data_IF_012558697199
#
_entry.id   IF_012558697199
#
_cell.length_a   1.000
_cell.length_b   1.000
_cell.length_c   1.000
_cell.angle_alpha   90.00
_cell.angle_beta   90.00
_cell.angle_gamma   90.00
#
_symmetry.space_group_name_H-M   'P 1'
#
loop_
_entity.id
_entity.type
_entity.pdbx_description
1 polymer ?
#
# COMPACT_ATOMS: atom_id res chain seq x y z
N UNK A 1 -10.00 11.06 47.24
CA UNK A 1 -10.50 11.66 46.36
C UNK A 1 -9.51 10.60 45.20
N UNK A 2 -10.20 9.36 44.86
CA UNK A 2 -9.63 8.60 43.72
C UNK A 2 -9.28 9.97 42.49
N UNK A 3 -8.00 10.06 42.63
CA UNK A 3 -7.42 11.09 41.73
C UNK A 3 -7.69 10.52 39.78
N UNK A 4 -7.48 9.22 39.76
CA UNK A 4 -7.27 8.44 38.67
C UNK A 4 -8.77 8.73 37.89
N UNK A 5 -9.70 8.49 38.67
CA UNK A 5 -10.96 7.72 38.15
C UNK A 5 -11.60 9.42 38.09
N UNK A 6 -11.21 10.27 38.51
CA UNK A 6 -11.18 12.17 38.35
C UNK A 6 -11.03 12.40 36.83
N UNK A 7 -9.52 11.97 36.66
CA UNK A 7 -8.83 12.26 35.24
C UNK A 7 -9.22 12.04 34.06
N UNK A 8 -9.93 10.46 34.30
CA UNK A 8 -10.79 9.71 33.20
C UNK A 8 -12.28 10.56 33.17
N UNK A 9 -12.50 11.24 34.23
CA UNK A 9 -13.94 12.38 33.92
C UNK A 9 -13.44 13.58 33.48
N UNK A 10 -12.30 14.10 33.43
CA UNK A 10 -11.78 15.61 32.70
C UNK A 10 -11.43 15.23 31.76
N UNK A 11 -11.14 14.12 31.01
CA UNK A 11 -10.03 13.48 29.92
C UNK A 11 -10.71 13.41 28.65
N UNK A 12 -12.07 13.09 29.51
CA UNK A 12 -13.59 12.78 28.64
C UNK A 12 -14.22 13.79 28.29
N UNK A 13 -13.89 15.38 28.27
CA UNK A 13 -14.78 16.56 28.77
C UNK A 13 -15.42 16.53 29.42
N UNK A 14 -15.97 15.78 30.39
CA UNK A 14 -17.00 15.97 31.23
C UNK A 14 -16.52 17.24 32.15
N UNK A 15 -17.00 18.51 32.41
CA UNK A 15 -16.95 19.85 33.05
C UNK A 15 -17.46 19.44 34.20
N UNK A 16 -16.33 18.78 35.01
CA UNK A 16 -16.34 18.62 36.38
C UNK A 16 -16.37 19.47 37.40
N UNK A 17 -16.76 19.82 38.29
CA UNK A 17 -16.69 20.66 39.66
C UNK A 17 -16.35 20.14 41.00
N UNK A 18 -15.00 20.22 41.31
CA UNK A 18 -14.65 19.23 42.63
C UNK A 18 -15.44 19.50 43.59
N UNK A 19 -15.55 20.37 43.89
CA UNK A 19 -16.69 20.46 44.60
C UNK A 19 -18.11 19.48 45.06
N UNK A 20 -18.81 19.23 43.78
CA UNK A 20 -19.47 18.11 43.14
C UNK A 20 -19.48 16.87 43.23
N UNK A 21 -18.32 16.13 43.47
CA UNK A 21 -17.72 14.73 43.06
C UNK A 21 -18.37 14.17 43.83
N UNK A 22 -19.09 12.75 43.62
CA UNK A 22 -19.24 11.66 44.62
C UNK A 22 -18.62 10.42 44.49
N UNK A 23 -18.51 10.03 45.38
CA UNK A 23 -17.23 8.73 45.48
C UNK A 23 -17.77 7.96 46.26
N UNK A 24 -17.83 6.32 45.66
CA UNK A 24 -18.95 5.15 46.26
C UNK A 24 -18.51 4.28 46.20
N UNK A 25 -18.96 2.74 46.87
CA UNK A 25 -17.75 1.51 46.30
C UNK A 25 -18.97 0.66 45.83
N UNK A 26 -19.48 -0.09 45.15
CA UNK A 26 -19.76 -1.19 45.26
C UNK A 26 -19.44 -2.88 45.66
N UNK A 27 -19.31 -3.22 46.00
CA UNK A 27 -19.03 -4.82 46.74
C UNK A 27 -19.45 -6.03 45.51
N UNK A 28 -19.23 -6.69 44.79
CA UNK A 28 -19.88 -7.84 44.10
C UNK A 28 -18.93 -8.75 43.91
N UNK A 29 -19.48 -10.30 44.59
CA UNK A 29 -18.47 -10.99 44.69
C UNK A 29 -18.32 -12.40 43.61
N UNK A 30 -18.58 -11.98 42.68
CA UNK A 30 -18.96 -12.92 40.61
C UNK A 30 -19.04 -12.05 40.09
N UNK A 31 -18.20 -10.79 40.10
CA UNK A 31 -18.27 -9.35 39.01
C UNK A 31 -17.43 -9.82 37.82
N UNK A 32 -17.28 -9.40 36.96
CA UNK A 32 -16.04 -9.91 35.47
C UNK A 32 -16.29 -8.32 35.10
N UNK A 33 -15.23 -7.99 34.51
CA UNK A 33 -15.09 -6.64 33.82
C UNK A 33 -15.92 -6.50 32.55
N UNK A 34 -16.37 -7.67 31.96
CA UNK A 34 -17.49 -7.80 30.35
C UNK A 34 -19.14 -7.91 31.16
N UNK A 35 -19.64 -8.01 32.44
CA UNK A 35 -20.56 -8.17 32.82
C UNK A 35 -20.55 -6.71 33.83
N UNK A 36 -19.63 -5.80 34.12
CA UNK A 36 -19.97 -4.54 34.69
C UNK A 36 -19.93 -3.97 33.28
N UNK A 37 -19.73 -4.21 31.87
CA UNK A 37 -20.19 -3.50 30.56
C UNK A 37 -21.66 -3.80 30.75
N UNK A 38 -21.82 -4.68 30.53
CA UNK A 38 -23.22 -5.72 30.35
C UNK A 38 -24.28 -4.99 31.46
N UNK A 39 -23.82 -5.11 32.58
CA UNK A 39 -24.68 -4.02 33.61
C UNK A 39 -24.76 -2.15 33.45
N UNK A 40 -23.77 -1.79 33.09
CA UNK A 40 -23.39 -0.52 32.15
C UNK A 40 -24.66 0.11 30.99
N UNK A 41 -24.69 -0.92 29.84
CA UNK A 41 -25.78 -1.11 28.85
C UNK A 41 -27.08 -1.07 29.76
N UNK A 42 -27.50 -1.90 30.65
CA UNK A 42 -29.07 -1.82 31.24
C UNK A 42 -29.29 -0.72 31.21
N UNK A 43 -28.39 -0.27 32.07
CA UNK A 43 -28.68 1.63 32.90
C UNK A 43 -28.73 2.46 32.27
N UNK A 44 -27.78 2.68 31.57
CA UNK A 44 -26.70 3.68 30.57
C UNK A 44 -26.05 2.89 29.25
N UNK A 45 -24.81 4.09 28.71
CA UNK A 45 -24.28 3.66 27.96
C UNK A 45 -22.95 3.21 28.33
N UNK A 46 -21.78 3.21 27.39
CA UNK A 46 -20.79 3.20 27.84
C UNK A 46 -20.40 4.54 26.79
N UNK A 47 -19.61 5.50 27.37
CA UNK A 47 -18.50 6.28 26.80
C UNK A 47 -17.28 6.39 26.54
N UNK A 48 -16.65 5.59 27.36
CA UNK A 48 -15.15 5.86 26.85
C UNK A 48 -14.69 4.17 27.66
N UNK A 49 -13.83 3.61 27.33
CA UNK A 49 -13.56 1.75 27.73
C UNK A 49 -12.09 2.27 27.98
N UNK A 50 -11.19 1.60 28.66
CA UNK A 50 -9.80 1.76 29.07
C UNK A 50 -9.42 0.73 29.63
N UNK A 51 -9.09 -0.68 28.70
CA UNK A 51 -9.16 -1.74 29.63
C UNK A 51 -7.91 -1.89 29.63
N UNK A 52 -7.01 -1.30 29.33
CA UNK A 52 -5.59 -1.62 30.39
C UNK A 52 -5.79 -1.18 31.92
N UNK A 53 -6.16 -0.30 32.28
CA UNK A 53 -6.55 0.38 33.51
C UNK A 53 -7.79 -0.30 34.17
N UNK A 54 -8.35 -1.13 33.36
CA UNK A 54 -9.64 -1.67 34.10
C UNK A 54 -10.91 -0.77 34.23
N UNK A 55 -10.89 0.47 33.71
CA UNK A 55 -11.90 1.57 33.63
C UNK A 55 -13.25 1.80 32.70
N UNK A 56 -14.42 2.54 33.46
CA UNK A 56 -15.42 2.36 32.40
C UNK A 56 -15.78 3.75 32.43
N UNK A 57 -16.08 4.68 31.70
CA UNK A 57 -16.52 5.94 31.29
C UNK A 57 -18.01 5.56 31.27
N UNK A 58 -19.21 5.62 32.43
CA UNK A 58 -20.48 5.22 31.91
C UNK A 58 -21.30 6.82 31.82
N UNK A 59 -22.38 6.54 30.93
CA UNK A 59 -23.40 8.23 30.97
C UNK A 59 -24.91 7.33 31.41
N UNK A 60 -25.22 7.78 32.44
CA UNK A 60 -26.62 7.18 33.05
C UNK A 60 -27.59 8.29 33.06
N UNK A 61 -28.47 8.06 32.35
CA UNK A 61 -29.62 9.53 32.55
C UNK A 61 -30.86 9.42 33.39
N UNK A 62 -30.98 9.86 33.83
CA UNK A 62 -32.11 9.97 35.12
C UNK A 62 -33.60 10.40 33.93
N UNK A 63 -34.28 9.28 33.89
CA UNK A 63 -35.60 9.28 33.38
C UNK A 63 -35.60 9.83 32.10
N UNK A 64 -36.61 10.18 30.99
CA UNK A 64 -36.76 10.97 29.90
C UNK A 64 -36.49 11.75 29.50
N UNK A 65 -36.13 12.98 30.57
CA UNK A 65 -36.00 14.39 30.64
C UNK A 65 -35.21 14.89 31.36
N UNK A 66 -34.59 13.82 31.97
CA UNK A 66 -33.57 14.06 33.50
C UNK A 66 -32.21 14.28 32.76
N UNK A 67 -31.16 15.13 33.63
CA UNK A 67 -29.67 15.00 33.87
C UNK A 67 -28.90 13.91 33.52
N UNK A 68 -27.96 14.18 33.00
CA UNK A 68 -26.84 12.87 32.97
C UNK A 68 -26.21 12.65 33.69
N UNK A 69 -25.82 11.40 34.82
CA UNK A 69 -24.66 11.34 35.53
C UNK A 69 -23.32 10.91 34.83
N UNK A 70 -22.22 11.14 34.81
CA UNK A 70 -21.47 10.23 34.75
C UNK A 70 -20.43 9.82 34.98
N UNK A 71 -20.05 8.18 35.52
CA UNK A 71 -19.59 7.81 36.01
C UNK A 71 -18.11 7.09 35.59
N UNK A 72 -17.51 7.65 36.73
CA UNK A 72 -16.09 6.81 35.98
C UNK A 72 -15.37 5.29 36.89
N UNK A 73 -15.33 4.12 36.35
CA UNK A 73 -15.86 2.36 37.44
C UNK A 73 -14.83 2.21 37.19
N UNK A 74 -13.83 2.32 38.35
CA UNK A 74 -12.77 1.06 38.13
C UNK A 74 -13.43 -0.24 38.90
N UNK A 75 -12.99 -1.44 38.11
CA UNK A 75 -13.05 -2.86 38.20
C UNK A 75 -11.76 -2.80 39.00
N UNK A 76 -12.29 -3.73 40.35
CA UNK A 76 -11.04 -4.77 41.41
C UNK A 76 -11.64 -5.82 41.51
N UNK A 77 -10.76 -6.93 42.14
CA UNK A 77 -11.45 -8.54 42.26
C UNK A 77 -12.38 -8.01 43.44
N UNK A 78 -13.47 -8.28 43.23
CA UNK A 78 -14.75 -8.13 44.70
C UNK A 78 -15.07 -6.65 44.10
N UNK A 79 -15.37 -5.91 43.76
CA UNK A 79 -15.78 -4.76 44.00
C UNK A 79 -15.46 -3.74 42.63
N UNK A 80 -16.13 -2.41 42.81
CA UNK A 80 -15.95 -1.31 41.82
C UNK A 80 -16.06 -0.33 42.34
N UNK A 81 -15.14 0.41 42.07
CA UNK A 81 -14.75 2.17 42.59
C UNK A 81 -15.34 2.66 42.15
N UNK A 82 -16.11 3.83 42.32
CA UNK A 82 -16.90 4.41 41.55
C UNK A 82 -16.54 6.21 41.93
N UNK A 83 -16.53 7.32 40.47
CA UNK A 83 -16.49 8.67 40.93
C UNK A 83 -17.29 9.13 39.96
N UNK A 84 -18.42 9.70 40.12
CA UNK A 84 -19.43 10.38 39.66
C UNK A 84 -19.91 11.54 39.63
N UNK A 85 -20.14 12.27 38.55
CA UNK A 85 -20.38 13.66 38.24
C UNK A 85 -21.61 13.54 37.40
N UNK A 86 -22.66 14.68 38.16
CA UNK A 86 -23.70 15.43 37.35
C UNK A 86 -23.56 17.18 37.34
N UNK A 87 -24.01 17.39 36.03
CA UNK A 87 -24.34 18.93 36.05
C UNK A 87 -25.19 19.33 36.70
N UNK A 88 -26.38 19.35 37.79
CA UNK A 88 -27.53 19.70 38.44
C UNK A 88 -27.28 21.58 37.88
N UNK A 89 -28.73 21.82 38.29
CA UNK A 89 -29.00 23.46 38.02
C UNK A 89 -29.26 23.73 39.72
N UNK A 90 -30.13 24.50 40.00
CA UNK A 90 -30.08 25.60 41.64
C UNK A 90 -31.03 24.93 42.27
N UNK A 91 -31.15 23.19 42.12
CA UNK A 91 -32.08 22.48 42.86
C UNK A 91 -31.10 21.25 42.63
N UNK A 92 -30.61 20.29 44.21
CA UNK A 92 -29.95 19.05 43.65
C UNK A 92 -30.84 18.22 43.63
N UNK A 93 -30.88 17.54 42.34
CA UNK A 93 -31.71 16.60 42.11
C UNK A 93 -31.31 14.52 42.26
N UNK A 94 -30.09 14.66 42.90
CA UNK A 94 -29.45 13.53 43.22
C UNK A 94 -29.15 12.77 42.31
N UNK A 95 -28.95 13.29 41.27
CA UNK A 95 -28.80 12.78 39.68
C UNK A 95 -27.68 11.66 39.96
N UNK A 96 -26.80 11.58 40.32
CA UNK A 96 -25.38 10.77 40.95
C UNK A 96 -25.67 9.98 41.52
N UNK A 97 -26.35 10.00 42.79
CA UNK A 97 -26.57 8.64 43.65
C UNK A 97 -27.37 7.88 42.90
N UNK A 98 -28.63 8.33 42.26
CA UNK A 98 -29.80 7.92 41.68
C UNK A 98 -28.98 7.11 40.41
N UNK A 99 -27.93 7.46 39.76
CA UNK A 99 -27.25 6.62 39.05
C UNK A 99 -26.41 5.06 39.42
N UNK A 100 -25.74 5.41 40.33
CA UNK A 100 -25.12 4.55 41.15
C UNK A 100 -26.11 3.39 41.42
N UNK A 101 -27.25 4.16 42.50
CA UNK A 101 -28.30 2.80 42.65
C UNK A 101 -28.93 1.84 41.69
N UNK A 102 -29.16 2.52 40.77
CA UNK A 102 -29.55 2.00 39.14
C UNK A 102 -28.67 1.01 38.42
N UNK A 103 -27.33 1.32 38.91
CA UNK A 103 -26.16 0.50 38.91
C UNK A 103 -25.96 -0.76 39.38
N UNK A 104 -25.84 -0.35 40.84
CA UNK A 104 -26.28 -1.69 42.38
C UNK A 104 -26.83 -2.18 41.97
N UNK A 105 -28.09 -1.98 41.03
CA UNK A 105 -29.15 -2.76 40.73
C UNK A 105 -29.25 -3.83 39.91
N UNK A 106 -28.68 -3.22 39.20
CA UNK A 106 -28.27 -4.05 37.62
C UNK A 106 -26.97 -5.20 38.05
N UNK A 107 -25.91 -4.91 39.22
CA UNK A 107 -24.66 -5.56 39.69
C UNK A 107 -25.05 -6.43 40.57
N UNK A 108 -26.36 -6.37 41.33
CA UNK A 108 -27.17 -7.19 42.02
C UNK A 108 -28.78 -7.72 42.23
N UNK A 109 -29.22 -8.10 40.90
CA UNK A 109 -30.54 -8.26 40.68
C UNK A 109 -30.86 -9.46 42.31
N UNK A 110 -32.05 -8.85 42.94
CA UNK A 110 -32.04 -9.28 44.35
C UNK A 110 -32.75 -10.79 44.15
N UNK A 111 -32.46 -11.99 44.49
CA UNK A 111 -33.49 -13.37 44.60
C UNK A 111 -35.19 -12.81 45.02
N UNK A 112 -35.79 -13.73 44.47
CA UNK A 112 -36.87 -13.55 44.32
C UNK A 112 -37.67 -13.48 45.60
N UNK A 113 -38.02 -12.01 45.60
CA UNK A 113 -39.33 -12.17 47.42
C UNK A 113 -40.50 -12.26 46.49
N UNK A 114 -41.53 -13.18 47.22
CA UNK A 114 -43.14 -13.33 47.22
C UNK A 114 -43.85 -11.80 46.78
N UNK A 115 -44.44 -11.94 45.74
CA UNK A 115 -45.49 -11.18 45.91
C UNK A 115 -46.82 -10.74 46.62
N UNK A 116 -46.88 -9.52 47.57
CA UNK A 116 -48.20 -9.22 47.34
C UNK A 116 -48.62 -7.99 46.44
N UNK A 117 -49.96 -8.14 45.73
CA UNK A 117 -50.09 -7.34 44.90
C UNK A 117 -50.43 -5.87 45.62
N UNK A 118 -50.42 -4.99 44.93
CA UNK A 118 -50.97 -3.64 44.29
C UNK A 118 -51.15 -3.42 43.42
N UNK A 119 -52.24 -3.28 42.81
CA UNK A 119 -52.27 -2.82 41.29
C UNK A 119 -51.75 -1.90 40.80
N UNK A 120 -50.63 -2.35 39.79
CA UNK A 120 -50.20 -0.98 38.62
C UNK A 120 -50.75 -2.42 37.73
N UNK A 121 -51.41 -1.88 36.12
CA UNK A 121 -51.46 -2.26 34.82
C UNK A 121 -50.25 -3.20 34.65
N UNK A 122 -49.68 -4.20 34.47
CA UNK A 122 -48.71 -4.87 33.85
C UNK A 122 -49.05 -4.55 32.57
N UNK A 123 -48.23 -4.12 31.45
CA UNK A 123 -48.38 -4.63 29.82
C UNK A 123 -48.04 -5.68 30.12
N UNK A 124 -48.74 -6.61 30.11
CA UNK A 124 -48.56 -7.94 29.20
C UNK A 124 -48.56 -8.11 27.79
N UNK A 125 -47.24 -8.03 27.32
CA UNK A 125 -46.94 -8.19 26.24
C UNK A 125 -46.94 -9.56 26.24
N UNK A 126 -48.38 -10.44 24.89
CA UNK A 126 -49.16 -11.67 24.99
C UNK A 126 -47.91 -12.79 24.72
N UNK A 127 -48.14 -13.62 25.13
CA UNK A 127 -47.46 -15.28 25.10
C UNK A 127 -46.86 -15.40 23.43
N UNK A 128 -48.22 -14.82 23.07
CA UNK A 128 -47.93 -14.72 20.94
C UNK A 128 -46.71 -13.84 20.97
N UNK A 129 -46.92 -12.82 20.99
CA UNK A 129 -45.36 -11.37 21.53
C UNK A 129 -44.07 -12.20 21.55
N UNK A 130 -44.23 -12.77 22.06
CA UNK A 130 -42.63 -13.42 23.12
C UNK A 130 -42.67 -14.48 22.28
N UNK A 131 -43.53 -15.75 21.74
CA UNK A 131 -43.49 -16.06 20.26
C UNK A 131 -42.62 -15.73 18.84
N UNK A 132 -43.41 -14.53 18.67
CA UNK A 132 -43.64 -13.61 17.62
C UNK A 132 -41.65 -13.37 17.82
N UNK A 133 -41.43 -12.54 18.79
CA UNK A 133 -39.79 -11.89 19.01
C UNK A 133 -38.94 -13.17 18.60
N UNK A 134 -38.87 -14.14 19.38
CA UNK A 134 -38.26 -15.04 19.23
C UNK A 134 -37.90 -15.61 17.59
N UNK A 135 -38.72 -15.71 17.14
CA UNK A 135 -38.98 -16.14 15.44
C UNK A 135 -38.03 -15.15 14.92
N UNK A 136 -38.68 -13.87 15.23
CA UNK A 136 -37.90 -12.55 14.28
C UNK A 136 -36.43 -12.62 14.39
N UNK A 137 -35.99 -12.76 15.60
CA UNK A 137 -34.49 -12.88 15.75
C UNK A 137 -33.98 -14.07 15.26
N UNK A 138 -34.43 -15.21 15.32
CA UNK A 138 -34.37 -16.61 14.37
C UNK A 138 -33.94 -16.31 13.05
N UNK A 139 -34.84 -15.52 12.60
CA UNK A 139 -35.19 -15.22 11.05
C UNK A 139 -33.61 -13.68 10.70
N UNK A 140 -33.38 -12.62 11.53
CA UNK A 140 -32.67 -12.17 11.56
C UNK A 140 -31.19 -12.59 11.52
N UNK A 141 -30.95 -14.13 12.60
CA UNK A 141 -29.69 -14.82 12.89
C UNK A 141 -29.64 -15.49 11.08
N UNK A 142 -30.45 -16.55 10.65
CA UNK A 142 -30.35 -17.07 9.48
C UNK A 142 -30.15 -15.85 8.70
N UNK A 143 -31.22 -15.00 8.17
CA UNK A 143 -30.05 -13.91 7.75
C UNK A 143 -28.89 -13.12 7.41
N UNK A 144 -28.65 -13.03 8.79
CA UNK A 144 -26.87 -12.65 8.79
C UNK A 144 -25.88 -13.97 8.04
N UNK A 145 -26.14 -15.10 8.89
CA UNK A 145 -25.31 -15.42 8.66
C UNK A 145 -25.69 -16.22 6.61
N UNK A 146 -26.51 -16.34 6.40
CA UNK A 146 -26.90 -16.29 4.89
C UNK A 146 -25.87 -15.30 4.06
N UNK A 147 -26.32 -13.63 4.83
CA UNK A 147 -25.24 -12.76 4.17
C UNK A 147 -23.98 -12.63 4.16
N UNK A 148 -23.50 -13.44 5.19
CA UNK A 148 -22.07 -14.04 5.72
C UNK A 148 -21.59 -14.93 4.12
N UNK A 149 -22.50 -15.82 3.90
CA UNK A 149 -21.95 -16.99 3.18
C UNK A 149 -21.86 -16.43 1.51
N UNK A 150 -22.79 -15.34 1.48
CA UNK A 150 -23.09 -14.97 0.34
C UNK A 150 -22.20 -14.03 -0.52
N UNK A 151 -21.81 -12.64 0.53
CA UNK A 151 -21.00 -11.96 0.69
C UNK A 151 -19.91 -11.52 0.98
N UNK A 152 -19.77 -12.19 2.23
CA UNK A 152 -18.42 -11.73 3.20
C UNK A 152 -17.41 -13.08 3.39
N UNK A 153 -18.21 -14.14 3.15
CA UNK A 153 -16.74 -15.48 2.87
C UNK A 153 -16.15 -15.55 1.33
N UNK A 154 -17.10 -15.29 0.37
CA UNK A 154 -16.47 -15.09 -1.18
C UNK A 154 -15.53 -13.36 -0.91
N UNK A 155 -15.77 -12.67 -0.20
CA UNK A 155 -14.50 -11.66 0.21
C UNK A 155 -13.31 -11.31 0.61
N UNK A 156 -13.59 -12.31 2.18
CA UNK A 156 -12.76 -13.11 2.89
C UNK A 156 -11.45 -14.04 1.96
N UNK A 157 -12.02 -15.17 0.75
CA UNK A 157 -11.49 -15.22 0.13
C UNK A 157 -10.75 -14.91 -1.40
N UNK A 158 -11.20 -13.83 -1.51
CA UNK A 158 -10.86 -12.63 -2.61
C UNK A 158 -9.41 -11.95 -2.21
N UNK A 159 -9.67 -11.53 -1.30
CA UNK A 159 -8.78 -10.73 -0.12
C UNK A 159 -7.17 -11.67 0.15
N UNK A 160 -7.48 -12.85 0.53
CA UNK A 160 -6.32 -13.77 0.75
C UNK A 160 -5.54 -14.19 -0.61
N UNK A 161 -6.26 -14.25 -2.18
CA UNK A 161 -6.07 -13.90 -2.80
C UNK A 161 -4.90 -12.40 -3.53
N UNK A 162 -5.89 -11.66 -3.73
CA UNK A 162 -5.51 -10.84 -3.49
C UNK A 162 -3.83 -10.45 -3.18
N UNK A 163 -3.87 -11.05 -2.06
CA UNK A 163 -3.03 -10.54 -0.89
C UNK A 163 -1.82 -11.67 -1.44
N UNK A 164 -2.14 -13.44 -1.68
CA UNK A 164 -1.03 -14.37 -2.15
C UNK A 164 -0.42 -13.07 -3.45
N UNK A 165 -1.29 -12.60 -4.23
CA UNK A 165 -1.02 -11.88 -5.74
C UNK A 165 0.24 -11.03 -5.24
N UNK A 166 -0.18 -9.98 -4.51
CA UNK A 166 0.88 -9.38 -3.44
C UNK A 166 2.11 -9.84 -2.92
N UNK A 167 2.03 -10.39 -2.43
CA UNK A 167 3.29 -11.47 -2.22
C UNK A 167 3.73 -11.95 -3.63
N UNK A 168 3.73 -12.32 -4.76
CA UNK A 168 4.12 -12.77 -5.99
C UNK A 168 4.36 -11.78 -6.64
N UNK A 169 3.90 -10.13 -6.40
CA UNK A 169 4.35 -9.22 -6.94
C UNK A 169 5.60 -8.72 -6.49
N UNK A 170 5.49 -8.66 -4.92
CA UNK A 170 6.61 -7.93 -4.01
C UNK A 170 7.98 -8.33 -4.34
N UNK A 171 7.45 -9.72 -4.32
CA UNK A 171 8.80 -11.12 -4.93
C UNK A 171 9.48 -10.55 -6.43
N UNK A 172 8.67 -10.45 -7.25
CA UNK A 172 8.65 -9.81 -8.97
C UNK A 172 9.48 -8.59 -8.85
N UNK A 173 8.78 -7.49 -8.21
CA UNK A 173 9.81 -6.11 -8.01
C UNK A 173 10.89 -5.96 -7.64
N UNK A 174 10.92 -7.00 -6.45
CA UNK A 174 12.49 -7.10 -6.11
C UNK A 174 13.50 -7.54 -6.97
N UNK A 175 13.35 -8.94 -7.63
CA UNK A 175 14.26 -9.18 -8.64
C UNK A 175 13.89 -8.24 -9.87
N UNK A 176 12.79 -7.09 -10.67
CA UNK A 176 12.64 -6.50 -11.46
C UNK A 176 13.54 -5.15 -10.96
N UNK A 177 13.94 -4.66 -9.72
CA UNK A 177 14.52 -3.50 -9.52
C UNK A 177 16.21 -4.02 -9.03
N UNK A 178 16.29 -4.86 -8.65
CA UNK A 178 17.64 -5.38 -8.77
C UNK A 178 17.96 -5.91 -10.25
N UNK A 179 17.72 -6.03 -11.21
CA UNK A 179 18.09 -6.62 -12.40
C UNK A 179 18.29 -4.97 -13.29
N UNK A 180 17.06 -4.13 -12.94
CA UNK A 180 17.64 -2.64 -13.34
C UNK A 180 18.79 -1.84 -12.72
N UNK A 181 19.06 -1.97 -11.88
CA UNK A 181 20.70 -1.34 -10.87
C UNK A 181 21.81 -2.05 -11.93
N UNK A 182 21.67 -2.69 -12.94
CA UNK A 182 22.89 -3.41 -13.79
C UNK A 182 22.53 -2.53 -15.23
N UNK A 183 21.45 -1.87 -15.54
CA UNK A 183 21.30 -1.61 -16.80
C UNK A 183 21.03 -0.28 -16.99
N UNK A 184 21.32 1.02 -17.66
CA UNK A 184 20.30 2.01 -18.15
C UNK A 184 18.99 1.71 -18.85
N UNK A 185 17.72 2.28 -18.40
CA UNK A 185 16.71 2.16 -19.24
C UNK A 185 15.86 3.84 -19.46
N UNK A 186 16.89 4.75 -19.10
CA UNK A 186 16.00 5.89 -18.80
C UNK A 186 15.91 5.97 -20.65
N UNK A 187 16.65 6.09 -21.26
CA UNK A 187 16.06 6.36 -22.73
C UNK A 187 15.51 5.36 -23.63
N UNK A 188 14.51 4.40 -22.37
CA UNK A 188 13.41 3.14 -22.80
C UNK A 188 12.03 3.74 -23.01
N UNK A 189 11.32 3.76 -23.56
CA UNK A 189 9.71 3.97 -23.23
C UNK A 189 9.37 2.79 -22.78
N UNK A 190 8.56 2.71 -21.97
CA UNK A 190 7.50 2.14 -21.00
C UNK A 190 8.18 1.16 -20.50
N UNK A 191 9.34 1.44 -20.11
CA UNK A 191 10.05 0.57 -18.89
C UNK A 191 10.41 1.48 -17.36
N UNK A 192 9.82 1.47 -16.30
CA UNK A 192 9.68 2.22 -15.47
C UNK A 192 11.14 1.60 -14.54
N UNK A 193 12.03 2.72 -14.18
CA UNK A 193 12.84 2.82 -13.30
C UNK A 193 12.97 1.99 -12.07
N UNK A 194 11.59 1.96 -11.62
CA UNK A 194 11.30 0.79 -10.29
C UNK A 194 9.66 0.41 -10.09
N UNK A 195 9.15 -1.00 -9.61
CA UNK A 195 8.23 -1.21 -9.10
C UNK A 195 7.52 -0.98 -8.20
N UNK A 196 7.94 -0.55 -6.93
CA UNK A 196 7.88 -0.15 -5.85
C UNK A 196 7.08 -1.17 -5.11
N UNK A 197 6.30 -1.13 -4.00
CA UNK A 197 6.00 -2.61 -3.37
C UNK A 197 4.41 -2.23 -2.97
N UNK A 198 4.00 -3.20 -2.93
CA UNK A 198 2.03 -3.36 -3.20
C UNK A 198 2.25 -3.65 -0.97
N UNK A 199 1.14 -2.80 -0.66
CA UNK A 199 0.21 -3.35 1.18
C UNK A 199 -0.44 -4.49 0.95
N UNK A 200 -0.78 -5.25 1.75
CA UNK A 200 -1.37 -6.59 1.94
C UNK A 200 -2.93 -5.78 2.67
N UNK A 201 -3.72 -6.71 2.55
CA UNK A 201 -5.00 -5.95 2.53
C UNK A 201 -5.68 -6.79 4.44
N UNK A 202 -6.29 -6.21 4.79
CA UNK A 202 -6.86 -7.14 6.58
C UNK A 202 -7.74 -8.25 5.94
N UNK A 203 -7.66 -9.22 5.95
CA UNK A 203 -8.31 -10.33 6.42
C UNK A 203 -9.03 -10.84 7.59
N UNK A 204 -9.08 -10.06 7.89
CA UNK A 204 -9.76 -9.91 9.80
C UNK A 204 -11.43 -9.69 9.56
N UNK A 205 -12.88 -10.55 10.01
CA UNK A 205 -13.94 -10.70 9.98
C UNK A 205 -14.38 -8.97 9.61
N UNK A 206 -13.88 -8.28 11.26
CA UNK A 206 -14.51 -7.12 10.85
C UNK A 206 -14.16 -5.82 9.74
N UNK A 207 -13.25 -5.85 9.29
CA UNK A 207 -12.12 -4.99 8.58
C UNK A 207 -12.91 -5.36 7.14
N UNK A 208 -13.08 -6.82 6.70
CA UNK A 208 -13.69 -7.27 5.78
C UNK A 208 -15.06 -7.16 5.72
N UNK A 209 -16.14 -7.35 6.60
CA UNK A 209 -17.35 -6.38 6.68
C UNK A 209 -17.25 -5.18 6.03
N UNK A 210 -16.48 -3.90 6.78
CA UNK A 210 -16.57 -2.81 6.46
C UNK A 210 -16.04 -2.41 4.98
N UNK A 211 -14.91 -3.60 4.49
CA UNK A 211 -14.87 -3.42 3.10
C UNK A 211 -15.58 -3.41 2.12
N UNK A 212 -16.53 -4.60 2.41
CA UNK A 212 -18.03 -4.97 1.62
C UNK A 212 -18.82 -4.36 1.53
N UNK A 213 -19.30 -3.58 2.92
CA UNK A 213 -20.33 -2.23 3.19
C UNK A 213 -19.53 -0.77 2.18
N UNK A 214 -17.95 -1.12 2.59
CA UNK A 214 -18.20 0.76 1.34
C UNK A 214 -18.22 0.03 -0.02
N UNK A 215 -18.58 -1.48 -0.55
CA UNK A 215 -18.76 -1.19 -1.63
C UNK A 215 -17.50 -2.30 -2.47
N UNK A 216 -16.39 -2.62 -1.96
CA UNK A 216 -15.16 -3.65 -2.56
C UNK A 216 -15.96 -4.85 -2.32
N UNK A 217 -17.06 -5.46 -3.43
CA UNK A 217 -17.15 -6.70 -3.47
C UNK A 217 -16.30 -7.79 -3.90
N UNK A 218 -16.91 -9.17 -3.91
CA UNK A 218 -15.18 -10.27 -3.72
C UNK A 218 -14.90 -10.36 -5.61
N UNK A 219 -15.85 -9.76 -6.09
CA UNK A 219 -15.87 -9.80 -7.82
C UNK A 219 -14.62 -8.45 -7.87
N UNK A 220 -15.21 -7.40 -7.15
CA UNK A 220 -13.91 -5.95 -7.74
C UNK A 220 -12.53 -6.35 -6.78
N UNK A 221 -12.32 -6.93 -6.01
CA UNK A 221 -11.44 -7.52 -5.68
C UNK A 221 -10.57 -8.48 -6.03
N UNK A 222 -11.06 -9.22 -6.74
CA UNK A 222 -10.67 -10.45 -7.93
C UNK A 222 -10.19 -9.63 -9.22
N UNK A 223 -10.99 -8.55 -9.56
CA UNK A 223 -10.38 -7.72 -11.01
C UNK A 223 -9.21 -7.27 -10.57
N UNK A 224 -8.69 -6.48 -9.28
CA UNK A 224 -7.70 -5.48 -8.66
C UNK A 224 -6.48 -6.55 -8.99
N UNK A 225 -7.12 -7.81 -8.39
CA UNK A 225 -5.60 -9.45 -8.04
C UNK A 225 -5.55 -9.79 -9.56
N UNK A 226 -6.55 -9.88 -10.87
CA UNK A 226 -6.20 -9.79 -12.07
C UNK A 226 -5.13 -8.64 -12.44
N UNK A 227 -5.73 -8.00 -12.09
CA UNK A 227 -4.49 -6.30 -12.60
C UNK A 227 -3.59 -6.68 -11.69
N UNK A 228 -3.27 -6.70 -10.54
CA UNK A 228 -1.83 -7.27 -9.91
C UNK A 228 -1.15 -7.91 -10.93
N UNK A 229 -1.46 -9.41 -10.81
CA UNK A 229 -1.21 -10.87 -12.20
C UNK A 229 -0.68 -9.74 -14.00
N UNK A 230 -1.70 -8.71 -14.25
CA UNK A 230 -1.19 -8.19 -15.80
C UNK A 230 0.04 -7.51 -15.41
N UNK A 231 0.31 -6.70 -14.00
CA UNK A 231 1.47 -5.88 -13.94
C UNK A 231 2.87 -6.64 -13.89
N UNK A 232 3.09 -7.95 -12.87
CA UNK A 232 3.70 -9.04 -13.29
C UNK A 232 4.23 -9.85 -14.41
N UNK A 233 2.95 -9.95 -15.44
CA UNK A 233 3.27 -10.06 -16.37
C UNK A 233 4.13 -9.10 -17.14
N UNK A 234 3.70 -7.70 -17.11
CA UNK A 234 4.63 -6.63 -17.83
C UNK A 234 5.66 -6.47 -17.08
N UNK A 235 6.13 -6.90 -15.62
CA UNK A 235 7.26 -6.54 -15.41
C UNK A 235 8.51 -8.08 -15.95
N UNK A 236 7.37 -9.26 -16.34
CA UNK A 236 8.52 -10.41 -16.72
C UNK A 236 9.01 -10.01 -17.97
N UNK A 237 7.99 -9.37 -19.13
CA UNK A 237 8.45 -9.03 -20.54
C UNK A 237 9.40 -8.09 -20.01
N UNK A 238 9.22 -7.10 -19.33
CA UNK A 238 10.42 -5.92 -19.31
C UNK A 238 11.73 -6.25 -18.73
N UNK A 239 11.68 -7.42 -18.38
CA UNK A 239 12.86 -8.31 -17.48
C UNK A 239 13.51 -8.85 -19.06
N UNK A 240 12.84 -9.63 -19.79
CA UNK A 240 13.14 -10.26 -21.03
C UNK A 240 13.83 -8.99 -21.78
N UNK A 241 13.41 -7.97 -22.14
CA UNK A 241 13.97 -6.33 -22.53
C UNK A 241 15.65 -5.64 -21.99
N UNK A 242 15.41 -6.07 -20.59
CA UNK A 242 16.67 -5.62 -20.02
C UNK A 242 17.59 -6.88 -19.80
N UNK A 243 17.23 -8.40 -20.14
CA UNK A 243 18.26 -9.09 -20.58
C UNK A 243 18.91 -9.05 -21.67
N UNK A 244 18.11 -8.49 -22.62
CA UNK A 244 18.81 -8.58 -24.03
C UNK A 244 20.17 -7.32 -23.93
N UNK A 245 19.67 -6.11 -23.54
CA UNK A 245 20.57 -4.80 -23.19
C UNK A 245 21.69 -4.89 -22.18
N UNK A 246 21.80 -6.21 -21.58
CA UNK A 246 22.47 -6.24 -20.68
C UNK A 246 24.11 -7.05 -21.19
N UNK A 247 24.84 -6.05 -21.56
CA UNK A 247 26.49 -6.56 -21.96
C UNK A 247 26.05 -7.90 -23.55
N UNK A 248 25.29 -7.15 -24.43
CA UNK A 248 24.94 -8.26 -25.50
C UNK A 248 26.01 -8.29 -26.58
N UNK A 249 26.24 -9.02 -27.02
CA UNK A 249 27.47 -9.88 -27.80
C UNK A 249 27.23 -8.93 -28.90
N UNK A 250 28.15 -9.20 -30.09
CA UNK A 250 28.80 -8.21 -31.09
C UNK A 250 27.42 -8.72 -32.02
N UNK A 251 27.02 -10.06 -31.97
CA UNK A 251 26.69 -10.84 -33.09
C UNK A 251 25.13 -10.37 -32.89
N UNK A 252 24.68 -10.22 -31.45
CA UNK A 252 23.48 -9.88 -31.24
C UNK A 252 22.85 -8.12 -31.93
N UNK A 253 23.92 -7.25 -31.95
CA UNK A 253 24.02 -6.00 -31.90
C UNK A 253 24.10 -6.20 -33.37
N UNK A 254 24.71 -6.60 -34.23
CA UNK A 254 24.83 -6.45 -35.44
C UNK A 254 23.84 -7.05 -36.05
N UNK A 255 22.68 -8.19 -35.83
CA UNK A 255 21.70 -8.29 -36.56
C UNK A 255 20.44 -7.67 -35.93
N UNK A 256 20.39 -6.55 -34.71
CA UNK A 256 19.56 -5.79 -34.68
C UNK A 256 19.89 -4.57 -35.52
N UNK A 257 21.05 -3.75 -35.52
CA UNK A 257 21.39 -3.01 -35.81
C UNK A 257 20.77 -2.78 -37.79
N UNK A 258 20.89 -4.50 -38.01
CA UNK A 258 20.44 -4.93 -39.77
C UNK A 258 18.83 -4.68 -39.97
N UNK A 259 18.07 -4.68 -38.55
CA UNK A 259 16.57 -4.49 -38.69
C UNK A 259 16.06 -2.68 -38.98
N UNK A 260 17.37 -1.81 -38.81
CA UNK A 260 16.98 0.19 -38.93
C UNK A 260 17.33 -0.19 -40.11
N UNK A 261 16.07 0.46 -40.48
CA UNK A 261 16.11 0.87 -41.97
C UNK A 261 16.92 2.07 -43.01
N UNK A 262 17.39 2.65 -41.71
CA UNK A 262 18.47 3.61 -42.15
C UNK A 262 19.76 2.86 -42.24
N UNK A 263 20.52 2.12 -41.49
CA UNK A 263 21.54 1.48 -41.79
C UNK A 263 21.56 0.67 -42.74
N UNK A 264 22.74 0.81 -43.34
CA UNK A 264 23.88 -0.05 -44.72
C UNK A 264 24.15 -0.87 -44.62
N UNK A 265 25.23 -0.26 -43.51
CA UNK A 265 26.49 -1.62 -43.93
C UNK A 265 27.03 -1.42 -41.85
N UNK A 266 27.34 -3.10 -41.71
CA UNK A 266 27.91 -2.69 -39.92
C UNK A 266 28.99 -3.23 -39.98
N UNK A 267 30.59 -2.79 -39.68
CA UNK A 267 31.57 -3.12 -39.34
C UNK A 267 31.83 -2.98 -37.68
N UNK A 268 32.63 -4.73 -37.18
CA UNK A 268 33.00 -4.87 -36.01
C UNK A 268 34.27 -4.69 -35.72
N UNK A 269 34.38 -4.05 -34.45
CA UNK A 269 36.18 -3.86 -34.08
C UNK A 269 36.79 -5.01 -33.74
N UNK A 270 38.03 -4.89 -33.96
CA UNK A 270 38.40 -6.24 -33.84
C UNK A 270 39.97 -5.72 -33.09
N UNK A 271 40.95 -6.42 -33.28
CA UNK A 271 42.03 -6.22 -32.29
C UNK A 271 42.98 -5.36 -33.26
N UNK A 272 42.66 -5.65 -34.79
CA UNK A 272 43.94 -5.20 -35.58
C UNK A 272 43.45 -3.72 -35.93
N UNK A 273 42.38 -3.52 -36.07
CA UNK A 273 41.50 -2.30 -36.49
C UNK A 273 40.73 -1.46 -35.19
N UNK A 274 41.62 -1.62 -33.91
CA UNK A 274 40.64 -0.97 -32.84
C UNK A 274 41.38 0.41 -32.79
N UNK A 275 40.66 1.69 -32.94
CA UNK A 275 41.42 3.04 -33.07
C UNK A 275 41.50 3.55 -31.84
N UNK A 276 40.73 2.51 -30.48
CA UNK A 276 41.51 3.15 -29.43
C UNK A 276 41.76 2.73 -27.83
N UNK A 277 42.34 0.88 -28.96
CA UNK A 277 42.94 -0.36 -28.15
C UNK A 277 42.42 -0.22 -26.92
N UNK A 278 41.08 -0.30 -27.06
CA UNK A 278 40.26 -0.65 -25.73
C UNK A 278 39.39 -1.97 -25.53
N UNK A 279 39.40 -2.79 -26.95
CA UNK A 279 38.56 -3.67 -27.47
C UNK A 279 39.35 -5.15 -26.34
N UNK A 280 38.41 -5.17 -24.95
CA UNK A 280 38.69 -6.51 -23.97
C UNK A 280 39.56 -6.22 -23.10
N UNK A 281 39.45 -5.05 -22.69
CA UNK A 281 40.45 -4.12 -21.79
C UNK A 281 39.94 -3.78 -20.68
N UNK A 282 40.06 -3.93 -19.22
CA UNK A 282 39.41 -3.12 -18.40
C UNK A 282 39.05 -2.08 -18.11
N UNK A 283 37.51 -1.66 -18.04
CA UNK A 283 36.85 -0.41 -18.29
C UNK A 283 36.82 -0.37 -20.07
N UNK A 284 37.15 -0.77 -20.45
CA UNK A 284 36.84 -0.69 -22.33
C UNK A 284 35.41 -1.68 -22.83
N UNK A 285 35.29 -1.44 -24.01
CA UNK A 285 34.45 -1.93 -24.26
C UNK A 285 34.03 -3.51 -24.67
N UNK A 286 33.16 -4.23 -24.34
CA UNK A 286 33.22 -5.78 -24.54
C UNK A 286 33.13 -5.96 -26.20
N UNK A 287 32.81 -5.34 -27.04
CA UNK A 287 32.36 -4.67 -28.25
C UNK A 287 32.20 -3.69 -28.97
N UNK A 288 32.71 -3.24 -30.43
CA UNK A 288 31.73 -2.23 -30.81
C UNK A 288 32.28 -1.86 -32.28
N UNK A 289 30.99 -1.35 -32.54
CA UNK A 289 30.56 -1.94 -34.12
C UNK A 289 30.38 -0.29 -34.66
N UNK A 290 30.83 -0.08 -36.12
CA UNK A 290 30.90 1.38 -36.54
C UNK A 290 29.31 0.89 -37.61
N UNK A 291 29.01 1.57 -38.07
CA UNK A 291 27.51 1.35 -39.33
C UNK A 291 27.70 2.80 -39.85
N UNK A 292 27.02 2.49 -41.37
CA UNK A 292 26.78 4.05 -42.34
C UNK A 292 25.75 4.17 -42.34
N UNK A 293 25.12 5.42 -42.38
CA UNK A 293 23.56 5.26 -42.83
C UNK A 293 23.18 5.96 -44.56
N UNK A 294 22.04 6.38 -44.82
CA UNK A 294 21.28 6.12 -45.60
C UNK A 294 21.54 7.81 -46.25
N UNK A 295 21.51 8.67 -45.20
CA UNK A 295 21.18 10.00 -45.30
C UNK A 295 23.05 10.58 -45.56
N UNK A 296 24.70 10.04 -45.23
CA UNK A 296 25.64 10.13 -45.14
C UNK A 296 26.62 9.34 -46.38
N UNK A 297 27.14 10.07 -47.29
CA UNK A 297 27.65 9.71 -48.16
C UNK A 297 29.18 9.01 -47.42
N UNK A 298 29.13 7.73 -47.64
CA UNK A 298 30.35 7.46 -47.13
C UNK A 298 31.78 7.48 -47.87
N UNK A 299 32.04 8.02 -49.26
CA UNK A 299 32.84 8.45 -50.29
C UNK A 299 33.35 10.00 -49.74
N UNK A 300 32.66 10.52 -49.40
CA UNK A 300 32.58 12.17 -48.67
C UNK A 300 33.70 12.07 -47.07
N UNK A 301 34.38 10.56 -46.79
CA UNK A 301 35.10 10.39 -45.56
C UNK A 301 36.05 9.59 -45.47
N UNK A 302 37.25 10.28 -45.38
CA UNK A 302 38.62 9.48 -45.93
C UNK A 302 38.40 8.66 -44.27
N UNK A 303 39.19 7.66 -45.44
CA UNK A 303 39.34 6.04 -44.45
C UNK A 303 39.04 4.69 -45.43
N UNK A 304 39.98 3.67 -45.25
CA UNK A 304 39.87 2.44 -45.99
C UNK A 304 38.13 2.03 -45.62
N UNK A 305 38.13 1.50 -44.30
CA UNK A 305 37.46 0.64 -44.20
C UNK A 305 36.34 1.21 -43.20
N UNK A 306 34.87 1.14 -42.42
CA UNK A 306 33.93 1.87 -42.02
C UNK A 306 34.40 2.44 -40.34
N UNK A 307 35.11 1.35 -40.08
CA UNK A 307 35.71 1.35 -38.84
C UNK A 307 36.95 2.96 -38.60
N UNK A 308 37.36 2.87 -39.89
CA UNK A 308 38.90 3.72 -40.46
C UNK A 308 37.83 5.27 -39.95
N UNK A 309 36.51 5.25 -40.87
CA UNK A 309 35.59 6.45 -40.90
C UNK A 309 35.35 6.80 -39.67
N UNK A 310 34.94 5.50 -38.73
CA UNK A 310 34.66 5.98 -37.33
C UNK A 310 33.37 6.44 -37.57
N UNK A 311 32.50 7.31 -36.47
CA UNK A 311 31.22 7.52 -36.18
C UNK A 311 30.83 8.82 -37.63
N UNK A 312 31.32 9.37 -38.51
CA UNK A 312 31.52 10.61 -38.98
C UNK A 312 30.47 9.71 -40.60
N UNK A 313 30.41 8.34 -41.05
CA UNK A 313 29.39 7.57 -41.79
C UNK A 313 28.04 7.48 -41.24
N UNK A 314 27.98 7.40 -39.88
CA UNK A 314 26.50 6.82 -39.37
C UNK A 314 26.52 6.97 -37.57
N UNK A 315 26.85 6.26 -37.44
CA UNK A 315 27.66 6.38 -35.70
C UNK A 315 28.22 5.14 -35.31
N UNK A 316 28.15 4.80 -33.95
CA UNK A 316 28.89 3.68 -33.23
C UNK A 316 28.08 2.96 -32.06
N UNK A 317 28.09 1.62 -31.91
CA UNK A 317 27.59 1.11 -30.84
C UNK A 317 28.90 0.59 -30.21
N UNK A 318 28.90 1.09 -28.80
CA UNK A 318 29.89 0.46 -27.90
C UNK A 318 29.27 -0.28 -27.07
N UNK A 319 29.49 -1.16 -26.79
CA UNK A 319 29.28 -2.29 -25.54
C UNK A 319 30.36 -2.65 -24.79
N UNK A 320 29.47 -2.63 -23.43
CA UNK A 320 30.22 -2.19 -22.03
C UNK A 320 30.06 -3.59 -21.23
N UNK A 321 30.42 -4.09 -20.53
CA UNK A 321 30.67 -5.12 -19.12
C UNK A 321 29.44 -4.53 -18.30
N UNK A 322 29.46 -3.70 -17.69
CA UNK A 322 28.77 -2.66 -16.86
C UNK A 322 27.98 -1.57 -17.25
N UNK A 323 26.85 -1.41 -16.60
CA UNK A 323 26.48 0.02 -16.86
C UNK A 323 27.42 1.32 -16.45
N UNK A 324 28.41 1.24 -15.31
CA UNK A 324 28.88 2.32 -14.85
C UNK A 324 30.07 2.39 -16.08
N UNK A 325 30.51 1.66 -16.76
CA UNK A 325 31.93 1.70 -17.48
C UNK A 325 31.07 2.69 -18.80
N UNK A 326 29.55 2.61 -19.38
CA UNK A 326 28.50 2.90 -20.43
C UNK A 326 28.49 4.44 -19.58
N UNK A 327 28.12 4.61 -18.26
CA UNK A 327 28.08 5.67 -17.81
C UNK A 327 29.52 6.50 -17.90
N UNK A 328 30.39 6.11 -17.19
CA UNK A 328 31.68 6.93 -17.61
C UNK A 328 32.42 6.77 -19.40
N UNK A 329 31.81 6.24 -20.05
CA UNK A 329 32.04 6.40 -21.46
C UNK A 329 30.93 7.97 -22.00
N UNK A 330 29.81 7.99 -21.51
CA UNK A 330 29.14 9.17 -21.38
C UNK A 330 29.78 10.35 -21.09
N UNK A 331 29.78 10.06 -19.77
CA UNK A 331 30.78 11.41 -19.01
C UNK A 331 32.27 11.65 -19.99
N UNK A 332 33.17 10.76 -20.29
CA UNK A 332 33.90 11.58 -21.32
C UNK A 332 33.72 11.98 -22.68
N UNK A 333 32.57 11.63 -23.22
CA UNK A 333 32.14 11.96 -24.47
C UNK A 333 31.37 13.53 -24.07
N UNK A 334 30.88 13.97 -23.02
CA UNK A 334 30.69 14.85 -22.52
C UNK A 334 31.50 16.13 -22.44
N UNK A 335 32.65 15.71 -21.83
CA UNK A 335 33.97 16.56 -21.91
C UNK A 335 34.03 16.98 -23.91
N UNK A 336 33.49 17.18 -25.02
CA UNK A 336 33.98 17.05 -26.16
C UNK A 336 32.92 18.19 -26.54
N UNK A 337 31.73 18.09 -25.41
CA UNK A 337 30.24 19.02 -26.24
C UNK A 337 30.85 20.41 -26.01
N UNK A 338 29.85 20.94 -27.27
CA UNK A 338 30.11 22.32 -28.04
C UNK A 338 31.78 22.65 -28.00
N UNK A 339 32.72 21.23 -28.45
CA UNK A 339 34.75 22.01 -28.61
C UNK A 339 34.31 21.36 -29.97
N UNK A 340 35.63 21.66 -30.87
CA UNK A 340 36.16 21.36 -31.81
C UNK A 340 35.80 19.67 -32.36
N UNK A 341 36.09 18.95 -30.78
CA UNK A 341 36.38 17.75 -31.00
C UNK A 341 35.00 16.86 -30.69
N UNK A 342 34.11 17.52 -30.88
CA UNK A 342 32.55 16.89 -30.87
C UNK A 342 32.31 16.10 -31.76
N UNK A 343 32.14 14.78 -31.71
CA UNK A 343 31.79 13.85 -32.56
C UNK A 343 30.32 13.42 -33.08
N UNK A 344 29.56 13.63 -32.53
CA UNK A 344 28.39 13.97 -32.50
C UNK A 344 27.40 13.48 -31.37
N UNK A 345 25.99 13.01 -30.93
CA UNK A 345 25.37 12.82 -29.91
C UNK A 345 25.40 10.90 -29.65
N UNK A 346 25.42 11.46 -28.50
CA UNK A 346 25.34 9.99 -27.58
C UNK A 346 24.25 9.66 -26.52
N UNK A 347 23.73 8.51 -26.48
CA UNK A 347 22.63 8.32 -25.74
C UNK A 347 22.96 6.41 -25.28
N UNK A 348 22.40 6.12 -23.79
CA UNK A 348 23.11 5.24 -22.89
C UNK A 348 21.98 4.07 -23.18
N UNK A 349 22.19 3.17 -23.66
CA UNK A 349 20.81 2.04 -23.40
C UNK A 349 21.34 0.95 -23.08
N UNK A 350 20.88 0.48 -21.62
CA UNK A 350 21.32 -1.04 -20.90
C UNK A 350 23.04 -0.43 -20.78
N UNK A 351 24.13 -1.24 -20.95
CA UNK A 351 25.22 -1.60 -21.00
C UNK A 351 25.99 -0.46 -22.30
N UNK A 352 24.96 0.00 -23.00
CA UNK A 352 25.69 0.13 -24.54
C UNK A 352 25.79 1.73 -24.64
N UNK A 353 26.68 2.39 -25.53
CA UNK A 353 26.51 3.52 -25.53
C UNK A 353 26.60 3.80 -26.84
N UNK A 354 25.06 4.47 -27.80
CA UNK A 354 24.63 4.56 -29.27
C UNK A 354 25.56 5.56 -29.39
N UNK A 355 26.25 5.84 -30.83
CA UNK A 355 26.24 7.06 -30.84
C UNK A 355 26.44 7.32 -32.34
N UNK A 356 25.55 8.75 -33.05
CA UNK A 356 25.51 9.11 -34.12
C UNK A 356 26.26 10.41 -34.20
N UNK A 357 26.34 10.51 -35.89
CA UNK A 357 27.51 11.25 -36.72
C UNK A 357 26.62 12.83 -36.12
N UNK A 358 28.06 13.90 -35.53
CA UNK A 358 27.98 15.07 -35.83
C UNK A 358 27.11 15.87 -37.58
N UNK A 359 27.94 15.15 -38.05
CA UNK A 359 27.36 15.33 -39.90
C UNK A 359 25.44 15.61 -39.77
N UNK A 360 24.65 14.77 -39.18
CA UNK A 360 23.30 14.85 -38.88
C UNK A 360 23.17 16.15 -38.15
N UNK A 361 21.40 16.59 -38.50
CA UNK A 361 21.11 17.46 -37.43
C UNK A 361 20.64 16.71 -36.15
N UNK A 362 20.78 17.50 -34.99
CA UNK A 362 19.57 16.93 -33.66
C UNK A 362 18.95 16.43 -33.79
N UNK A 363 17.85 16.56 -34.82
CA UNK A 363 16.10 15.69 -35.00
C UNK A 363 16.85 14.73 -35.58
N UNK A 364 17.52 14.56 -36.36
CA UNK A 364 17.98 13.37 -37.35
C UNK A 364 18.74 12.38 -36.58
N UNK A 365 19.73 13.09 -36.03
CA UNK A 365 20.18 12.27 -34.36
C UNK A 365 19.16 11.62 -33.39
N UNK A 366 18.44 12.73 -33.04
CA UNK A 366 17.45 12.08 -31.98
C UNK A 366 16.34 10.62 -32.30
N UNK A 367 15.86 10.85 -33.96
CA UNK A 367 15.28 9.79 -34.01
C UNK A 367 16.40 8.32 -34.54
N UNK A 368 17.14 8.80 -35.19
CA UNK A 368 17.83 7.41 -35.51
C UNK A 368 18.31 6.84 -33.88
N UNK A 369 18.48 7.57 -32.81
CA UNK A 369 18.78 6.53 -31.86
C UNK A 369 17.79 6.35 -31.55
N UNK A 370 16.15 6.83 -31.66
CA UNK A 370 15.03 6.22 -31.49
C UNK A 370 15.07 4.89 -32.46
N UNK A 371 15.22 5.07 -33.52
CA UNK A 371 14.92 3.84 -34.50
C UNK A 371 16.05 2.62 -33.58
N UNK A 372 17.52 2.85 -33.18
CA UNK A 372 18.18 2.03 -32.76
C UNK A 372 17.76 1.36 -31.46
N UNK A 373 16.78 2.18 -30.69
CA UNK A 373 16.96 2.11 -29.24
C UNK A 373 15.33 0.93 -29.67
N UNK A 374 14.32 1.14 -30.57
CA UNK A 374 13.45 0.10 -30.97
C UNK A 374 13.93 -0.81 -31.37
N UNK A 375 14.98 -1.17 -32.06
CA UNK A 375 15.12 -2.38 -32.72
C UNK A 375 15.34 -2.82 -31.38
N UNK A 376 16.28 -2.74 -30.46
CA UNK A 376 16.91 -3.15 -29.32
C UNK A 376 16.33 -3.73 -28.51
N UNK A 377 15.13 -3.06 -28.36
CA UNK A 377 14.01 -3.58 -26.85
C UNK A 377 12.87 -4.17 -27.19
N UNK A 378 12.60 -4.75 -29.17
CA UNK A 378 11.78 -5.17 -29.82
C UNK A 378 12.08 -7.02 -28.86
N UNK A 379 11.03 -7.61 -28.12
CA UNK A 379 10.73 -8.76 -27.60
C UNK A 379 10.65 -9.82 -29.27
#
# INVERSE_FOLDING_TARGET
MNEELKNVLIDNNVPVKEDKLIEDEIKVKKLTYLKLRDAIWKVGRVVAELEDENIYLAAIKNGKVGNTAYLALKFLPGRVEIVGYAKEGLFNQHTTEKAIKELEKALMPDEPRDEKKNDSEEVVVPNKTKKILGIVIGILVVACISLYFMMISPAIKATNAYNKAVDEYNEMSTRYDEALKKVCVDNIEGISATAGRLEKESVELADVIQTVLDGNTANKIENDTATIYKLIDSMKDDLKVVAQIENPSEKWVTERLKTVSKIKEVEAVSEDNDPNMMLGKDGGYTACLYFTISDIDSDSVEGDTIVDKGTDVGGAIEVYKSVKDAEARCEYLSGFDNTLLYSGSYAIIGTMVIRTSYRLDGESQLELTTEITKAFTKL
#
